data_IF_035316003388
#
_entry.id   IF_035316003388
#
_cell.length_a   1.000
_cell.length_b   1.000
_cell.length_c   1.000
_cell.angle_alpha   90.00
_cell.angle_beta   90.00
_cell.angle_gamma   90.00
#
_symmetry.space_group_name_H-M   'P 1'
#
loop_
_entity.id
_entity.type
_entity.pdbx_description
1 polymer ?
#
# COMPACT_ATOMS: atom_id res chain seq x y z
N UNK A 1 3.63 19.40 22.16
CA UNK A 1 2.95 18.39 23.39
C UNK A 1 1.39 19.78 22.93
N UNK A 2 0.22 18.16 22.85
CA UNK A 2 -0.94 18.88 22.81
C UNK A 2 -2.15 18.91 23.72
N UNK A 3 -1.53 18.83 25.18
CA UNK A 3 -1.99 19.28 26.07
C UNK A 3 -2.94 17.88 26.09
N UNK A 4 -3.70 17.69 27.47
CA UNK A 4 -4.33 16.13 27.70
C UNK A 4 -5.52 16.12 26.63
N UNK A 5 -5.15 14.80 26.08
CA UNK A 5 -6.32 14.19 25.11
C UNK A 5 -6.74 13.01 25.43
N UNK A 6 -7.99 12.45 24.68
CA UNK A 6 -8.07 10.66 24.65
C UNK A 6 -8.56 10.51 23.65
N UNK A 7 -7.95 8.98 23.40
CA UNK A 7 -8.31 8.37 21.88
C UNK A 7 -9.75 7.70 21.87
N UNK A 8 -10.36 8.16 20.99
CA UNK A 8 -11.51 7.05 20.93
C UNK A 8 -11.32 6.30 19.61
N UNK A 9 -11.84 5.29 20.02
CA UNK A 9 -11.80 4.15 19.28
C UNK A 9 -13.61 4.19 18.07
N UNK A 10 -13.18 4.33 17.14
CA UNK A 10 -14.35 4.42 16.29
C UNK A 10 -14.96 5.85 16.28
N UNK A 11 -14.33 6.89 16.77
CA UNK A 11 -15.10 8.30 16.83
C UNK A 11 -15.40 9.02 16.49
N UNK A 12 -15.09 8.82 14.97
CA UNK A 12 -16.22 9.40 13.99
C UNK A 12 -17.38 8.68 13.85
N UNK A 13 -17.57 7.25 14.28
CA UNK A 13 -19.16 6.83 14.80
C UNK A 13 -20.01 7.94 15.86
N UNK A 14 -19.09 7.77 16.41
CA UNK A 14 -19.33 8.59 17.84
C UNK A 14 -19.13 9.56 18.55
N UNK A 15 -18.58 10.82 17.80
CA UNK A 15 -18.72 12.21 18.02
C UNK A 15 -18.60 13.24 16.54
N UNK A 16 -19.51 13.92 16.58
CA UNK A 16 -20.16 14.90 15.32
C UNK A 16 -18.86 15.56 14.87
N UNK A 17 -17.58 16.16 16.01
CA UNK A 17 -16.39 16.26 15.91
C UNK A 17 -15.27 15.89 15.20
N UNK A 18 -15.35 14.15 15.59
CA UNK A 18 -14.47 13.52 14.98
C UNK A 18 -14.62 13.26 13.20
N UNK A 19 -16.16 13.10 13.38
CA UNK A 19 -16.87 13.03 11.98
C UNK A 19 -16.75 13.72 11.22
N UNK A 20 -16.77 15.20 11.49
CA UNK A 20 -16.40 16.50 10.78
C UNK A 20 -14.99 16.87 10.14
N UNK A 21 -14.19 16.22 11.04
CA UNK A 21 -12.65 16.28 10.98
C UNK A 21 -12.35 15.04 9.79
N UNK A 22 -13.08 13.87 10.19
CA UNK A 22 -12.67 12.72 9.29
C UNK A 22 -12.88 13.30 7.66
N UNK A 23 -14.47 13.42 7.19
CA UNK A 23 -14.88 14.41 6.36
C UNK A 23 -13.55 15.08 5.29
N UNK A 24 -13.50 16.25 6.36
CA UNK A 24 -12.16 17.47 5.43
C UNK A 24 -11.02 16.55 6.03
N UNK A 25 -10.58 15.74 5.98
CA UNK A 25 -9.18 14.77 5.92
C UNK A 25 -9.54 14.29 4.80
N UNK A 26 -10.29 13.83 4.52
CA UNK A 26 -11.27 12.86 2.89
C UNK A 26 -10.85 13.16 2.22
N UNK A 27 -11.95 13.97 1.86
CA UNK A 27 -11.83 15.65 0.81
C UNK A 27 -11.01 16.10 0.48
N UNK A 28 -10.10 16.51 1.20
CA UNK A 28 -8.72 16.64 1.66
C UNK A 28 -7.59 16.20 0.31
N UNK A 29 -7.41 14.67 1.09
CA UNK A 29 -6.77 13.56 0.42
C UNK A 29 -7.12 13.70 -0.66
N UNK A 30 -8.31 13.03 -1.36
CA UNK A 30 -8.53 13.10 -2.61
C UNK A 30 -8.76 13.85 -3.72
N UNK A 31 -8.76 14.98 -3.14
CA UNK A 31 -8.65 16.19 -4.15
C UNK A 31 -6.84 16.30 -4.55
N UNK A 32 -6.31 16.13 -3.20
CA UNK A 32 -4.67 15.90 -3.82
C UNK A 32 -4.54 14.50 -4.64
N UNK A 33 -4.87 13.86 -4.55
CA UNK A 33 -4.58 12.22 -5.40
C UNK A 33 -4.91 12.60 -6.71
N UNK A 34 -6.04 13.28 -7.02
CA UNK A 34 -6.65 13.79 -8.51
C UNK A 34 -5.27 14.72 -8.69
N UNK A 35 -4.91 15.58 -8.42
CA UNK A 35 -4.05 16.03 -8.76
C UNK A 35 -2.59 15.69 -8.94
N UNK A 36 -2.43 15.13 -8.34
CA UNK A 36 -1.23 14.24 -8.47
C UNK A 36 -1.35 12.85 -9.53
N UNK A 37 -2.84 12.53 -10.29
CA UNK A 37 -3.03 11.53 -11.27
C UNK A 37 -2.73 12.40 -12.38
N UNK A 38 -3.11 13.92 -12.29
CA UNK A 38 -2.42 14.65 -13.59
C UNK A 38 -1.18 15.13 -13.46
N UNK A 39 -0.66 14.75 -12.47
CA UNK A 39 0.96 15.27 -12.34
C UNK A 39 1.74 14.04 -12.83
N UNK A 40 1.41 12.79 -12.38
CA UNK A 40 2.02 11.14 -12.31
C UNK A 40 1.16 10.32 -13.57
N UNK A 41 0.72 10.89 -14.58
CA UNK A 41 -0.07 9.70 -15.01
C UNK A 41 0.68 8.46 -14.74
N UNK A 42 -0.70 7.28 -14.80
CA UNK A 42 -0.11 5.83 -14.73
C UNK A 42 -0.47 4.87 -13.46
N UNK A 43 -0.18 5.89 -12.62
CA UNK A 43 -0.73 5.23 -11.70
C UNK A 43 -2.32 4.84 -10.90
N UNK A 44 -3.43 5.70 -11.60
CA UNK A 44 -4.88 5.49 -11.55
C UNK A 44 -5.01 6.14 -9.89
N UNK A 45 -4.22 7.26 -9.30
CA UNK A 45 -4.19 7.84 -8.05
C UNK A 45 -5.54 8.53 -8.21
N UNK A 46 -6.30 9.00 -9.44
CA UNK A 46 -7.88 9.26 -9.35
C UNK A 46 -8.86 8.27 -8.84
N UNK A 47 -8.43 7.31 -9.17
CA UNK A 47 -9.48 6.26 -8.46
C UNK A 47 -9.16 5.22 -7.24
N UNK A 48 -7.42 4.94 -7.09
CA UNK A 48 -6.95 4.54 -5.95
C UNK A 48 -6.58 5.33 -5.29
N UNK A 49 -6.31 6.29 -4.93
CA UNK A 49 -6.21 7.00 -4.02
C UNK A 49 -5.04 6.65 -3.41
N UNK A 50 -3.89 6.47 -3.93
CA UNK A 50 -2.40 5.74 -3.48
C UNK A 50 -2.65 4.51 -2.74
N UNK A 51 -4.21 3.70 -2.57
CA UNK A 51 -4.01 2.65 -1.79
C UNK A 51 -3.33 1.19 -3.25
N UNK A 52 -2.83 0.25 -2.96
CA UNK A 52 -2.23 -0.49 -3.69
C UNK A 52 -2.72 -1.33 -4.29
N UNK A 53 -4.26 -1.05 -4.83
CA UNK A 53 -4.12 -1.71 -6.28
C UNK A 53 -3.45 -2.38 -7.09
N UNK A 54 -4.23 -3.26 -8.24
CA UNK A 54 -3.31 -4.07 -8.83
C UNK A 54 -2.48 -2.80 -9.96
N UNK A 55 -3.25 -1.84 -10.57
CA UNK A 55 -3.45 -0.92 -11.36
C UNK A 55 -2.53 0.40 -11.17
N UNK A 56 -2.34 0.65 -9.31
CA UNK A 56 -1.07 1.15 -8.75
C UNK A 56 0.34 0.12 -9.23
N UNK A 57 0.06 -0.78 -9.05
CA UNK A 57 1.12 -1.74 -8.46
C UNK A 57 1.87 -1.71 -10.66
N UNK A 58 0.73 -2.06 -11.31
CA UNK A 58 0.92 -1.66 -12.70
C UNK A 58 2.53 -0.78 -12.75
N UNK A 59 1.39 0.95 -12.12
CA UNK A 59 2.16 1.93 -12.70
C UNK A 59 3.06 1.83 -11.99
N UNK A 60 3.58 1.25 -11.02
CA UNK A 60 5.05 1.52 -10.09
C UNK A 60 5.77 0.67 -11.01
N UNK A 61 5.58 -0.60 -11.71
CA UNK A 61 6.41 -0.75 -12.47
C UNK A 61 6.88 -0.53 -13.72
N UNK A 62 5.94 0.15 -14.60
CA UNK A 62 6.12 0.64 -15.57
C UNK A 62 6.60 2.19 -15.78
N UNK A 63 6.72 3.06 -14.69
CA UNK A 63 6.87 3.87 -14.39
C UNK A 63 8.31 4.33 -13.16
N UNK A 64 8.36 3.40 -12.18
CA UNK A 64 9.27 3.71 -11.60
C UNK A 64 8.42 4.30 -10.23
N UNK A 65 9.32 4.99 -9.03
CA UNK A 65 8.96 5.83 -8.03
C UNK A 65 8.76 6.71 -8.54
N UNK A 66 8.09 8.11 -7.42
CA UNK A 66 7.87 9.19 -7.38
C UNK A 66 8.08 9.75 -5.72
N UNK A 67 8.69 11.07 -5.44
CA UNK A 67 8.69 11.17 -4.06
C UNK A 67 7.52 11.25 -2.89
N UNK A 68 6.17 10.86 -3.81
CA UNK A 68 5.23 10.62 -3.32
C UNK A 68 4.54 9.25 -2.60
N UNK A 69 5.75 8.11 -3.33
CA UNK A 69 5.70 6.87 -2.50
C UNK A 69 6.20 6.89 -1.15
N UNK A 70 5.53 6.03 -0.42
CA UNK A 70 6.35 5.75 0.89
C UNK A 70 6.94 4.28 0.78
N UNK A 71 8.49 4.70 0.34
CA UNK A 71 9.41 3.32 0.38
C UNK A 71 9.70 2.47 1.80
N UNK A 72 8.87 2.77 2.65
CA UNK A 72 9.30 1.56 4.32
C UNK A 72 7.64 0.89 3.51
N UNK A 73 6.62 1.05 3.05
CA UNK A 73 5.55 0.33 2.86
C UNK A 73 5.69 -1.03 1.75
N UNK A 74 5.45 -2.01 2.39
CA UNK A 74 5.67 -3.18 1.74
C UNK A 74 5.77 -3.76 0.12
N UNK A 75 4.83 -3.44 -0.54
CA UNK A 75 5.00 -3.38 -1.74
C UNK A 75 5.69 -2.52 -2.47
N UNK A 76 6.10 -1.43 -1.91
CA UNK A 76 7.29 -0.36 -2.64
C UNK A 76 9.04 -0.83 -2.05
N UNK A 77 8.85 -1.63 -1.22
CA UNK A 77 9.93 -1.89 -0.61
C UNK A 77 10.21 -3.25 -1.13
N UNK A 78 9.44 -4.08 -2.07
CA UNK A 78 9.56 -5.25 -2.88
C UNK A 78 9.74 -4.81 -3.77
N UNK A 79 9.60 -3.66 -4.39
CA UNK A 79 10.13 -3.48 -5.92
C UNK A 79 11.27 -2.52 -5.64
N UNK A 80 11.93 -2.08 -4.82
CA UNK A 80 13.22 -1.72 -4.00
C UNK A 80 13.95 -2.84 -4.29
N UNK A 81 13.97 -4.02 -3.66
CA UNK A 81 14.74 -4.83 -3.07
C UNK A 81 14.63 -6.16 -4.00
N UNK A 82 13.65 -6.35 -4.31
CA UNK A 82 13.29 -7.67 -5.63
C UNK A 82 12.35 -7.42 -6.79
N UNK A 83 12.85 -7.13 -7.53
CA UNK A 83 11.66 -6.48 -8.67
C UNK A 83 10.86 -7.73 -9.63
N UNK A 84 11.07 -8.86 -9.47
CA UNK A 84 10.53 -9.87 -10.18
C UNK A 84 9.86 -10.74 -9.13
N UNK A 85 9.43 -10.49 -7.94
CA UNK A 85 8.60 -10.58 -7.39
C UNK A 85 6.89 -9.66 -7.28
N UNK A 86 7.28 -8.85 -8.24
CA UNK A 86 5.99 -7.26 -7.99
C UNK A 86 5.67 -7.62 -9.58
N UNK A 87 5.98 -8.95 -9.80
CA UNK A 87 4.98 -9.42 -11.32
C UNK A 87 4.22 -10.74 -10.34
N UNK A 88 5.08 -11.33 -9.57
CA UNK A 88 4.14 -12.22 -9.36
C UNK A 88 3.10 -11.97 -8.25
N UNK A 89 3.24 -11.02 -7.97
CA UNK A 89 2.09 -10.21 -6.94
C UNK A 89 0.97 -9.68 -7.58
N UNK A 90 1.09 -8.75 -8.87
CA UNK A 90 0.49 -8.54 -9.81
C UNK A 90 -0.80 -9.15 -10.20
N UNK A 91 -0.05 -10.24 -10.79
CA UNK A 91 -0.66 -11.61 -11.16
C UNK A 91 -1.32 -12.07 -10.46
N UNK A 92 -1.31 -12.18 -9.14
CA UNK A 92 -2.43 -12.85 -8.04
C UNK A 92 -3.46 -11.99 -7.22
N UNK A 93 -3.23 -10.80 -7.43
CA UNK A 93 -4.45 -9.69 -7.03
C UNK A 93 -5.77 -9.67 -8.07
N UNK A 94 -6.50 -9.37 -7.63
CA UNK A 94 -7.86 -8.93 -7.94
C UNK A 94 -7.74 -7.05 -8.75
N UNK A 95 -8.71 -6.37 -9.08
CA UNK A 95 -8.38 -5.60 -9.69
C UNK A 95 -8.64 -4.34 -8.62
N UNK A 96 -9.07 -4.88 -7.24
CA UNK A 96 -8.83 -4.29 -6.12
C UNK A 96 -7.72 -4.21 -5.39
N UNK A 97 -6.70 -4.76 -5.68
CA UNK A 97 -5.60 -5.54 -5.04
C UNK A 97 -5.78 -6.03 -3.79
N UNK A 98 -6.63 -6.82 -3.38
CA UNK A 98 -7.09 -8.10 -2.49
C UNK A 98 -6.25 -9.30 -3.56
N UNK A 99 -6.22 -10.09 -2.49
CA UNK A 99 -5.21 -11.43 -3.33
C UNK A 99 -6.49 -12.63 -3.90
N UNK A 100 -6.58 -13.21 -4.85
CA UNK A 100 -7.12 -13.74 -5.04
C UNK A 100 -7.68 -15.28 -4.21
N UNK A 101 -8.69 -15.56 -4.01
CA UNK A 101 -9.19 -16.95 -3.11
C UNK A 101 -8.67 -17.98 -3.45
N UNK A 102 -8.07 -18.42 -4.31
CA UNK A 102 -7.00 -19.09 -5.00
C UNK A 102 -5.90 -19.31 -4.34
N UNK A 103 -5.72 -18.51 -3.62
CA UNK A 103 -3.84 -18.28 -3.08
C UNK A 103 -3.58 -18.01 -1.86
N UNK A 104 -4.81 -19.99 -1.09
CA UNK A 104 -4.12 -20.19 0.03
C UNK A 104 -2.83 -20.98 -0.03
N UNK A 105 -1.65 -20.26 0.05
CA UNK A 105 -0.25 -20.41 -0.20
C UNK A 105 0.35 -21.60 1.22
N UNK A 106 0.00 -22.99 1.29
CA UNK A 106 0.31 -23.69 2.10
C UNK A 106 1.04 -23.18 2.95
N UNK A 107 0.72 -22.80 4.61
CA UNK A 107 2.20 -22.26 5.41
C UNK A 107 3.37 -22.95 5.70
N UNK A 108 3.24 -24.17 5.75
CA UNK A 108 4.14 -25.34 5.64
C UNK A 108 5.21 -25.15 4.90
N UNK A 109 5.58 -24.32 3.37
CA UNK A 109 6.65 -24.74 2.46
C UNK A 109 7.20 -23.74 2.65
N UNK A 110 6.94 -22.72 3.79
CA UNK A 110 8.28 -21.34 4.46
C UNK A 110 9.32 -21.59 5.56
N UNK A 111 8.98 -22.73 5.85
CA UNK A 111 10.14 -23.41 7.29
C UNK A 111 11.32 -23.94 6.76
N UNK A 112 10.65 -24.91 5.76
CA UNK A 112 12.07 -25.48 5.52
C UNK A 112 13.15 -25.06 4.24
N UNK A 113 13.34 -23.67 3.78
CA UNK A 113 14.31 -22.74 3.10
C UNK A 113 14.73 -22.16 3.81
N UNK A 114 14.52 -21.28 4.98
CA UNK A 114 15.35 -20.37 5.44
C UNK A 114 16.63 -21.02 6.03
N UNK A 115 16.83 -21.82 6.63
CA UNK A 115 17.74 -22.93 7.07
C UNK A 115 19.12 -23.31 5.91
N UNK A 116 18.95 -23.40 4.66
CA UNK A 116 20.19 -23.88 3.87
C UNK A 116 21.08 -22.99 3.42
N UNK A 117 20.96 -21.51 3.82
CA UNK A 117 22.09 -20.40 3.15
C UNK A 117 22.12 -19.31 3.72
N UNK A 118 22.82 -19.35 5.14
CA UNK A 118 23.51 -18.21 5.71
C UNK A 118 24.69 -18.90 5.24
N UNK A 119 26.07 -18.12 4.44
CA UNK A 119 27.57 -19.07 4.79
C UNK A 119 27.72 -17.88 6.23
N UNK A 120 28.51 -18.73 7.34
CA UNK A 120 28.99 -18.33 8.49
C UNK A 120 30.35 -17.57 7.80
N UNK A 121 30.34 -16.25 8.04
CA UNK A 121 30.95 -15.53 8.17
C UNK A 121 31.93 -15.27 9.56
N UNK A 122 33.49 -16.16 9.26
CA UNK A 122 34.58 -16.03 10.45
C UNK A 122 34.97 -14.34 11.10
#
# INVERSE_FOLDING_TARGET
DLGPHTAIVDGDALSYAIASASIVAKVTRDRLMYKLARRYPGYGWDSNVGYATRRHLQGLREHGLTPFHRTAYAPVRTLILQPTTLDDLIAQMDETGQMNETAEMDDNARIDRAEESIPALA
#
